data_IF_190277856191
#
_entry.id   IF_190277856191
#
_cell.length_a   1.000
_cell.length_b   1.000
_cell.length_c   1.000
_cell.angle_alpha   90.00
_cell.angle_beta   90.00
_cell.angle_gamma   90.00
#
_symmetry.space_group_name_H-M   'P 1'
#
loop_
_entity.id
_entity.type
_entity.pdbx_description
1 polymer ?
#
# COMPACT_ATOMS: atom_id res chain seq x y z
N UNK A 1 23.06 6.27 20.58
CA UNK A 1 22.77 6.13 19.14
C UNK A 1 21.37 5.63 18.64
N UNK A 2 21.32 4.56 19.15
CA UNK A 2 19.73 3.95 19.07
C UNK A 2 19.11 4.46 19.32
N UNK A 3 18.64 5.03 20.56
CA UNK A 3 17.53 5.92 21.17
C UNK A 3 16.92 7.14 20.45
N UNK A 4 18.04 7.87 20.16
CA UNK A 4 18.04 9.07 19.41
C UNK A 4 17.64 8.75 17.86
N UNK A 5 18.03 7.62 16.68
CA UNK A 5 17.39 6.91 15.78
C UNK A 5 15.60 6.95 15.77
N UNK A 6 16.21 6.63 16.92
CA UNK A 6 14.25 5.62 16.97
C UNK A 6 13.19 6.62 17.46
N UNK A 7 13.71 7.87 18.15
CA UNK A 7 12.73 8.81 18.36
C UNK A 7 12.83 9.82 17.28
N UNK A 8 13.81 10.11 15.93
CA UNK A 8 13.52 10.54 15.27
C UNK A 8 13.15 9.99 13.99
N UNK A 9 12.82 8.32 13.84
CA UNK A 9 11.79 8.24 12.83
C UNK A 9 9.80 8.02 13.17
N UNK A 10 10.49 7.82 14.52
CA UNK A 10 9.17 8.06 15.43
C UNK A 10 8.41 9.42 15.18
N UNK A 11 9.43 10.61 15.22
CA UNK A 11 8.76 11.63 15.36
C UNK A 11 8.74 12.10 13.44
N UNK A 12 9.52 11.61 12.43
CA UNK A 12 9.79 11.75 11.14
C UNK A 12 8.30 10.93 10.44
N UNK A 13 7.97 9.47 11.20
CA UNK A 13 6.61 9.34 10.92
C UNK A 13 5.21 9.65 11.60
N UNK A 14 5.44 10.25 12.94
CA UNK A 14 4.26 10.77 12.79
C UNK A 14 3.99 12.03 12.20
N UNK A 15 5.23 13.12 11.36
CA UNK A 15 5.04 13.77 10.81
C UNK A 15 4.73 13.86 9.34
N UNK A 16 5.52 12.51 8.61
CA UNK A 16 4.33 12.32 7.41
C UNK A 16 3.59 11.98 6.86
N UNK A 17 2.78 11.43 8.22
CA UNK A 17 1.34 10.90 7.65
C UNK A 17 0.11 12.01 7.76
N UNK A 18 0.31 12.94 8.33
CA UNK A 18 -0.06 13.99 8.23
C UNK A 18 -1.62 14.64 8.00
N UNK A 19 -2.85 13.12 8.24
CA UNK A 19 -3.94 13.23 7.47
C UNK A 19 -4.51 12.39 8.45
N UNK A 20 -5.39 11.58 9.22
CA UNK A 20 -5.66 10.51 9.94
C UNK A 20 -6.32 9.99 8.98
N UNK A 21 -7.37 10.26 8.15
CA UNK A 21 -7.83 9.58 7.11
C UNK A 21 -7.47 8.77 6.27
N UNK A 22 -6.17 9.86 5.40
CA UNK A 22 -4.98 8.74 4.57
C UNK A 22 -4.65 7.50 5.72
N UNK A 23 -3.98 7.80 6.44
CA UNK A 23 -3.28 6.74 7.12
C UNK A 23 -4.37 5.32 7.53
N UNK A 24 -5.34 6.09 7.75
CA UNK A 24 -6.91 4.59 8.31
C UNK A 24 -6.88 3.98 6.49
N UNK A 25 -7.04 4.90 5.65
CA UNK A 25 -7.48 4.53 4.31
C UNK A 25 -6.56 3.38 3.83
N UNK A 26 -5.16 3.73 4.48
CA UNK A 26 -3.85 2.92 4.28
C UNK A 26 -3.90 1.51 4.33
N UNK A 27 -4.28 1.49 5.85
CA UNK A 27 -4.49 0.28 6.78
C UNK A 27 -5.36 -0.32 6.49
N UNK A 28 -6.74 0.48 6.27
CA UNK A 28 -7.53 -0.94 5.60
C UNK A 28 -7.86 -1.23 4.38
N UNK A 29 -7.09 -0.88 3.56
CA UNK A 29 -6.90 -1.05 2.01
C UNK A 29 -5.73 -2.05 2.29
N UNK A 30 -4.61 -2.21 2.81
CA UNK A 30 -3.53 -3.32 3.03
C UNK A 30 -4.19 -4.03 3.90
N UNK A 31 -4.97 -4.25 4.65
CA UNK A 31 -5.80 -5.57 5.65
C UNK A 31 -6.19 -5.93 4.10
N UNK A 32 -7.64 -5.57 3.87
CA UNK A 32 -7.88 -6.50 2.69
C UNK A 32 -7.23 -6.51 1.90
N UNK A 33 -6.07 -6.10 1.10
CA UNK A 33 -5.17 -6.76 0.09
C UNK A 33 -4.90 -8.26 0.56
N UNK A 34 -4.38 -8.08 1.81
CA UNK A 34 -3.87 -9.60 2.59
C UNK A 34 -4.64 -10.34 2.77
N UNK A 35 -5.97 -9.98 3.45
CA UNK A 35 -7.05 -11.06 3.47
C UNK A 35 -7.15 -11.65 2.33
N UNK A 36 -7.49 -10.87 1.09
CA UNK A 36 -7.86 -11.58 -0.44
C UNK A 36 -6.49 -12.17 -0.75
N UNK A 37 -5.14 -11.76 -0.27
CA UNK A 37 -4.37 -12.45 -1.14
C UNK A 37 -3.95 -13.95 -0.14
N UNK A 38 -3.82 -13.82 0.80
CA UNK A 38 -3.87 -14.87 2.07
C UNK A 38 -5.15 -16.02 2.07
N UNK A 39 -6.34 -15.37 1.45
CA UNK A 39 -7.61 -16.41 0.92
C UNK A 39 -7.63 -17.25 -0.64
N UNK A 40 -6.88 -16.44 -1.04
CA UNK A 40 -6.42 -17.39 -2.44
C UNK A 40 -5.11 -17.85 -2.40
N UNK A 41 -4.30 -17.69 -1.56
CA UNK A 41 -3.46 -18.94 -1.17
C UNK A 41 -3.46 -19.83 -0.08
N UNK A 42 -4.81 -20.26 0.85
CA UNK A 42 -5.22 -21.01 1.21
C UNK A 42 -6.46 -21.85 0.33
N UNK A 43 -6.85 -21.03 -0.52
CA UNK A 43 -7.76 -22.01 -1.71
C UNK A 43 -6.71 -22.77 -2.36
N UNK A 44 -5.34 -22.59 -2.74
CA UNK A 44 -4.07 -23.16 -3.66
C UNK A 44 -3.64 -24.36 -2.46
N UNK A 45 -3.53 -24.12 -1.32
CA UNK A 45 -2.39 -24.71 -0.39
C UNK A 45 -3.20 -25.47 0.80
N UNK A 46 -4.94 -25.53 0.70
CA UNK A 46 -5.77 -26.01 1.35
C UNK A 46 -5.71 -25.64 2.90
N UNK A 47 -4.32 -25.02 3.52
CA UNK A 47 -4.11 -24.65 5.05
C UNK A 47 -2.94 -24.22 4.81
N UNK A 48 -2.60 -23.17 6.16
CA UNK A 48 -1.65 -22.24 5.92
C UNK A 48 -0.53 -22.30 7.22
N UNK A 49 0.36 -22.53 7.09
CA UNK A 49 1.32 -22.55 8.83
C UNK A 49 0.82 -21.44 9.33
N UNK A 50 0.37 -20.98 10.25
CA UNK A 50 0.36 -20.04 11.59
C UNK A 50 0.89 -18.73 11.48
N UNK A 51 2.54 -19.06 10.83
CA UNK A 51 3.12 -17.88 10.91
C UNK A 51 2.90 -17.15 9.13
N UNK A 52 2.60 -17.60 8.08
CA UNK A 52 2.07 -16.99 6.96
C UNK A 52 1.33 -15.99 7.12
N UNK A 53 0.10 -16.11 7.70
CA UNK A 53 -0.78 -14.96 7.68
C UNK A 53 -0.12 -13.88 8.11
N UNK A 54 0.54 -13.70 8.99
CA UNK A 54 1.43 -12.65 10.16
C UNK A 54 2.59 -12.11 9.35
N UNK A 55 3.33 -12.89 8.47
CA UNK A 55 4.33 -12.35 7.91
C UNK A 55 4.17 -12.14 6.13
N UNK A 56 3.00 -12.53 5.89
CA UNK A 56 2.41 -11.62 4.26
C UNK A 56 1.97 -10.83 4.88
N UNK A 57 1.29 -10.29 5.64
CA UNK A 57 0.67 -9.02 5.90
C UNK A 57 2.23 -8.01 6.29
N UNK A 58 2.57 -8.68 7.68
CA UNK A 58 4.06 -7.59 7.36
C UNK A 58 4.73 -6.96 6.42
N UNK A 59 4.96 -8.12 5.70
CA UNK A 59 5.87 -7.87 4.60
C UNK A 59 4.64 -6.54 3.69
N UNK A 60 4.00 -7.13 3.46
CA UNK A 60 2.62 -6.26 2.43
C UNK A 60 2.58 -4.79 3.27
N UNK A 61 2.47 -4.78 4.66
CA UNK A 61 2.56 -3.46 5.78
C UNK A 61 3.67 -2.76 5.28
N UNK A 62 4.96 -3.11 5.47
CA UNK A 62 6.16 -2.44 4.97
C UNK A 62 6.01 -2.21 3.62
N UNK A 63 5.85 -2.74 2.61
CA UNK A 63 6.07 -2.15 1.30
C UNK A 63 4.86 -1.05 0.78
N UNK A 64 3.96 -2.07 1.16
CA UNK A 64 2.44 -0.94 1.10
C UNK A 64 2.54 0.73 1.46
N UNK A 65 3.15 0.63 2.44
CA UNK A 65 3.60 2.25 3.19
C UNK A 65 4.05 2.90 2.24
N UNK A 66 5.44 2.68 2.10
CA UNK A 66 6.56 3.25 1.19
C UNK A 66 5.86 3.34 -0.28
N UNK A 67 4.95 2.12 -0.82
CA UNK A 67 4.46 2.79 -2.24
C UNK A 67 3.18 3.84 -2.03
N UNK A 68 2.44 3.71 -1.09
CA UNK A 68 1.22 4.42 -0.62
C UNK A 68 1.71 5.75 -0.34
N UNK A 69 2.58 6.46 0.36
CA UNK A 69 3.17 7.62 1.31
C UNK A 69 4.28 8.06 -0.53
N UNK A 70 4.44 7.43 -1.43
CA UNK A 70 5.10 7.96 -2.80
C UNK A 70 3.99 8.42 -3.33
N UNK A 71 2.70 7.65 -3.73
CA UNK A 71 1.81 8.41 -4.14
C UNK A 71 0.60 9.64 -4.02
N UNK A 72 1.10 9.25 -2.48
CA UNK A 72 0.53 10.46 -1.47
C UNK A 72 0.92 11.97 -1.59
N UNK A 73 2.93 11.97 -1.67
CA UNK A 73 3.12 12.72 -2.45
C UNK A 73 3.34 13.53 -3.34
N UNK A 74 3.15 12.59 -4.21
CA UNK A 74 2.88 12.91 -5.32
C UNK A 74 1.56 13.80 -6.12
N UNK A 75 0.33 13.21 -5.25
CA UNK A 75 -1.00 13.60 -5.33
C UNK A 75 -0.75 15.14 -4.42
N UNK A 76 0.22 15.40 -3.51
CA UNK A 76 0.25 17.09 -2.88
C UNK A 76 1.15 17.80 -3.99
N UNK A 77 1.36 17.20 -5.45
CA UNK A 77 2.27 18.30 -5.96
C UNK A 77 1.48 18.50 -7.58
N UNK A 78 0.41 17.55 -7.61
CA UNK A 78 -0.92 18.08 -8.65
C UNK A 78 -1.84 18.97 -8.35
N UNK A 79 -2.64 20.18 -9.02
CA UNK A 79 -3.51 20.67 -8.92
C UNK A 79 -4.81 20.00 -9.00
N UNK A 80 -5.59 20.51 -8.56
CA UNK A 80 -6.92 20.46 -8.84
C UNK A 80 -7.67 19.95 -7.37
N UNK A 81 -9.06 18.83 -7.28
CA UNK A 81 -9.66 18.55 -6.30
C UNK A 81 -8.90 17.25 -5.89
N UNK A 82 -9.16 16.56 -4.25
CA UNK A 82 -8.36 15.96 -4.07
C UNK A 82 -8.33 14.58 -4.57
N UNK A 83 -9.44 14.41 -5.45
CA UNK A 83 -9.52 12.52 -6.54
C UNK A 83 -8.89 13.13 -7.97
N UNK A 84 -9.21 14.63 -8.28
CA UNK A 84 -7.97 14.65 -9.50
C UNK A 84 -6.60 14.82 -9.37
N UNK A 85 -5.97 15.06 -8.02
CA UNK A 85 -4.79 15.30 -7.61
C UNK A 85 -4.41 13.40 -7.63
N UNK A 86 -5.42 12.42 -7.00
CA UNK A 86 -4.78 11.55 -6.29
C UNK A 86 -4.85 10.37 -8.08
N UNK A 87 -5.47 11.02 -8.78
CA UNK A 87 -5.83 10.24 -10.25
C UNK A 87 -4.68 10.59 -11.10
N UNK A 88 -4.22 11.88 -11.24
CA UNK A 88 -3.37 12.51 -11.71
C UNK A 88 -1.69 11.89 -11.34
N UNK A 89 -1.68 11.64 -9.64
CA UNK A 89 -0.60 11.34 -9.71
C UNK A 89 -0.52 9.97 -9.78
N UNK A 90 -1.46 8.35 -9.72
CA UNK A 90 -1.48 7.48 -10.17
C UNK A 90 -1.18 7.16 -11.45
N UNK A 91 -1.78 8.32 -12.42
CA UNK A 91 -1.42 8.19 -13.76
C UNK A 91 0.01 8.45 -13.95
N UNK A 92 0.65 9.35 -13.46
CA UNK A 92 1.92 10.02 -13.61
C UNK A 92 3.11 8.70 -13.20
N UNK A 93 2.75 7.87 -11.96
CA UNK A 93 3.91 7.35 -11.10
C UNK A 93 3.07 5.66 -11.40
N UNK A 94 2.34 5.43 -11.76
CA UNK A 94 1.76 4.35 -11.60
C UNK A 94 2.41 3.18 -12.54
N UNK A 95 2.98 3.03 -13.66
CA UNK A 95 3.52 2.27 -14.39
C UNK A 95 5.44 2.31 -13.49
N UNK A 96 5.86 3.00 -12.99
CA UNK A 96 6.73 3.12 -12.01
C UNK A 96 6.80 2.28 -10.51
N UNK A 97 5.79 2.40 -10.21
CA UNK A 97 4.87 1.71 -9.21
C UNK A 97 4.45 0.00 -8.93
N UNK A 98 3.62 0.09 -10.25
CA UNK A 98 3.59 -1.69 -11.04
C UNK A 98 4.49 -1.85 -11.21
N UNK A 99 5.75 -1.09 -12.00
CA UNK A 99 7.41 -2.52 -12.39
C UNK A 99 7.85 -2.52 -11.37
N UNK A 100 7.38 -1.85 -9.94
CA UNK A 100 8.61 -2.14 -9.06
C UNK A 100 7.49 -3.02 -8.45
N UNK A 101 6.42 -3.16 -7.85
CA UNK A 101 5.43 -4.27 -7.76
C UNK A 101 5.42 -5.66 -8.47
N UNK A 102 5.77 -5.37 -9.92
CA UNK A 102 5.69 -6.79 -10.36
C UNK A 102 6.84 -7.41 -10.39
N UNK A 103 8.49 -6.65 -10.38
CA UNK A 103 9.61 -7.42 -10.31
C UNK A 103 9.97 -7.81 -8.57
N UNK A 104 9.42 -7.28 -7.57
CA UNK A 104 8.61 -7.75 -6.03
C UNK A 104 8.16 -8.88 -6.22
N UNK A 105 6.75 -8.92 -6.94
CA UNK A 105 5.82 -10.06 -6.96
C UNK A 105 6.81 -11.46 -7.23
N UNK A 106 7.67 -10.93 -8.43
CA UNK A 106 8.53 -12.09 -9.03
C UNK A 106 9.61 -12.60 -8.31
N UNK A 107 10.20 -11.54 -7.24
CA UNK A 107 11.49 -12.27 -6.54
C UNK A 107 10.72 -13.39 -4.94
N UNK A 108 9.43 -12.41 -4.56
CA UNK A 108 8.78 -13.52 -3.50
C UNK A 108 8.31 -14.88 -4.42
N UNK A 109 7.56 -14.76 -5.76
CA UNK A 109 6.75 -15.84 -6.33
C UNK A 109 7.84 -17.32 -6.59
N UNK A 110 9.51 -16.33 -6.55
CA UNK A 110 10.82 -17.38 -6.72
C UNK A 110 11.13 -18.53 -5.54
N UNK A 111 10.67 -17.89 -4.32
CA UNK A 111 9.80 -19.24 -3.10
C UNK A 111 9.70 -19.81 -3.36
N UNK A 112 8.63 -20.02 -4.35
CA UNK A 112 7.53 -21.22 -4.70
C UNK A 112 8.97 -22.37 -5.00
N UNK A 113 9.95 -22.00 -5.58
CA UNK A 113 10.80 -23.15 -5.99
C UNK A 113 11.69 -23.75 -4.84
N UNK A 114 10.74 -23.18 -3.75
CA UNK A 114 11.71 -24.06 -2.18
C UNK A 114 10.81 -25.05 -1.88
N UNK A 115 12.20 -26.04 -0.95
CA UNK A 115 11.41 -27.33 -0.51
C UNK A 115 11.12 -27.20 0.69
N UNK A 116 10.91 -26.38 1.09
CA UNK A 116 9.86 -25.76 2.38
C UNK A 116 8.66 -24.57 2.61
N UNK A 117 7.62 -26.09 3.07
CA UNK A 117 6.26 -25.65 2.45
C UNK A 117 6.23 -23.98 3.36
N UNK A 118 6.32 -23.70 4.29
CA UNK A 118 6.25 -21.90 5.15
C UNK A 118 7.00 -21.21 4.16
N UNK A 119 8.11 -21.42 3.12
CA UNK A 119 8.76 -20.50 2.40
C UNK A 119 7.79 -20.52 1.03
N UNK A 120 7.27 -21.70 0.85
CA UNK A 120 6.22 -21.95 -0.67
C UNK A 120 4.84 -21.24 -0.57
N UNK A 121 4.46 -20.98 0.38
CA UNK A 121 3.19 -20.38 1.42
C UNK A 121 3.61 -18.65 1.60
N UNK A 122 4.39 -18.42 1.65
CA UNK A 122 5.02 -16.88 1.82
C UNK A 122 5.19 -16.36 0.30
N UNK A 123 6.08 -17.03 -0.93
CA UNK A 123 6.30 -16.85 -1.75
C UNK A 123 4.80 -16.57 -2.62
N UNK A 124 4.26 -17.55 -2.45
CA UNK A 124 2.85 -17.30 -3.15
C UNK A 124 2.27 -16.39 -2.58
N UNK A 125 1.52 -16.23 -1.16
CA UNK A 125 1.19 -15.18 -0.66
C UNK A 125 1.22 -14.08 -0.61
N UNK A 126 2.55 -13.47 -0.54
CA UNK A 126 3.28 -12.10 -1.06
C UNK A 126 3.10 -11.94 -2.41
N UNK A 127 3.28 -12.45 -3.13
CA UNK A 127 3.44 -12.56 -4.67
C UNK A 127 1.86 -11.67 -5.22
N UNK A 128 0.52 -12.98 -4.70
CA UNK A 128 -0.37 -12.73 -5.19
C UNK A 128 -0.85 -11.30 -4.46
N UNK A 129 -0.89 -11.06 -3.03
CA UNK A 129 -1.37 -10.26 -2.26
C UNK A 129 -0.31 -8.74 -3.22
N UNK A 130 0.71 -8.71 -3.17
CA UNK A 130 1.45 -7.36 -3.84
C UNK A 130 0.43 -7.29 -4.93
N UNK A 131 0.24 -8.17 -5.80
CA UNK A 131 -0.29 -8.50 -7.23
C UNK A 131 -1.56 -7.33 -7.05
N UNK A 132 -2.45 -8.22 -6.11
CA UNK A 132 -4.13 -7.72 -6.20
C UNK A 132 -3.87 -6.12 -5.62
N UNK A 133 -3.16 -5.69 -4.79
CA UNK A 133 -2.61 -4.57 -4.01
C UNK A 133 -2.06 -3.40 -5.05
N UNK A 134 -1.67 -3.58 -6.16
CA UNK A 134 -1.14 -3.09 -7.72
C UNK A 134 -1.96 -2.60 -8.52
N UNK A 135 -2.81 -3.65 -8.75
CA UNK A 135 -3.70 -3.56 -10.09
C UNK A 135 -5.08 -3.49 -9.56
N UNK A 136 -5.69 -3.81 -8.51
CA UNK A 136 -7.15 -3.87 -8.24
C UNK A 136 -7.21 -2.57 -6.99
N UNK A 137 -6.54 -2.79 -5.89
CA UNK A 137 -6.38 -1.79 -4.90
C UNK A 137 -6.08 -0.43 -5.15
N UNK A 138 -4.93 -0.06 -5.53
CA UNK A 138 -3.96 1.02 -5.87
C UNK A 138 -4.63 1.67 -6.84
N UNK A 139 -5.40 0.95 -7.73
CA UNK A 139 -5.62 1.82 -9.19
C UNK A 139 -7.23 1.87 -9.12
N UNK A 140 -8.22 1.11 -8.47
CA UNK A 140 -9.49 1.10 -8.48
C UNK A 140 -10.35 1.82 -7.15
N UNK A 141 -9.58 1.20 -6.14
CA UNK A 141 -10.35 1.32 -5.00
C UNK A 141 -9.76 2.22 -3.95
N UNK A 142 -8.26 2.72 -4.18
CA UNK A 142 -7.77 4.04 -3.18
C UNK A 142 -8.29 5.42 -3.83
N UNK A 143 -8.46 5.58 -5.34
CA UNK A 143 -9.18 6.65 -6.16
C UNK A 143 -10.85 7.03 -5.72
N UNK A 144 -11.13 5.59 -5.62
CA UNK A 144 -12.94 5.52 -5.34
C UNK A 144 -12.86 6.26 -3.67
N UNK A 145 -12.15 6.00 -2.81
CA UNK A 145 -11.93 5.84 -1.32
C UNK A 145 -12.44 7.25 -1.43
N UNK A 146 -10.91 8.03 -1.89
CA UNK A 146 -10.80 9.21 -1.90
C UNK A 146 -11.59 10.30 -2.61
N UNK A 147 -12.46 9.51 -3.48
CA UNK A 147 -13.32 10.50 -4.14
C UNK A 147 -14.59 10.24 -3.07
N UNK A 148 -14.94 9.19 -2.69
CA UNK A 148 -16.05 9.11 -1.35
C UNK A 148 -16.15 10.09 -0.25
N UNK A 149 -14.73 10.38 0.26
CA UNK A 149 -14.43 11.12 1.07
C UNK A 149 -13.61 12.28 1.26
N UNK A 150 -13.88 13.09 0.17
CA UNK A 150 -13.11 14.11 -0.48
C UNK A 150 -12.70 15.52 0.33
N UNK A 151 -14.02 15.36 1.38
CA UNK A 151 -14.11 16.67 2.01
C UNK A 151 -13.53 16.16 3.48
N UNK A 152 -12.76 15.22 3.97
CA UNK A 152 -11.94 14.19 4.85
C UNK A 152 -10.48 14.16 4.15
N UNK A 153 -10.57 13.95 3.26
CA UNK A 153 -9.38 13.42 2.13
C UNK A 153 -7.82 13.53 3.14
N UNK A 154 -7.80 14.99 2.91
CA UNK A 154 -6.57 15.87 4.25
C UNK A 154 -7.07 16.37 5.13
N UNK A 155 -7.94 16.20 5.72
CA UNK A 155 -8.53 16.78 7.09
C UNK A 155 -7.62 16.14 8.17
N UNK A 156 -6.93 17.37 8.79
CA UNK A 156 -6.75 18.46 9.21
C UNK A 156 -5.92 19.39 8.37
N UNK A 157 -5.42 18.96 7.67
CA UNK A 157 -4.64 19.93 6.79
C UNK A 157 -5.84 20.54 5.65
N UNK A 158 -6.45 21.66 5.43
CA UNK A 158 -7.27 22.01 4.06
C UNK A 158 -6.38 22.35 3.53
N UNK A 159 -5.64 21.92 2.07
CA UNK A 159 -5.07 22.13 0.77
C UNK A 159 -6.28 23.37 0.65
N UNK A 160 -5.94 24.21 0.58
CA UNK A 160 -6.63 25.62 -0.01
C UNK A 160 -6.75 25.15 -1.36
N UNK A 161 -7.95 25.20 -1.98
CA UNK A 161 -8.22 25.23 -2.89
C UNK A 161 -7.70 26.58 -3.91
N UNK A 162 -6.86 26.39 -4.64
CA UNK A 162 -5.90 27.16 -5.52
C UNK A 162 -6.80 27.53 -6.74
N UNK A 163 -8.06 28.10 -6.55
CA UNK A 163 -9.08 28.14 -7.67
C UNK A 163 -8.96 29.53 -8.27
N UNK A 164 -7.70 29.97 -8.64
CA UNK A 164 -7.10 30.98 -9.24
C UNK A 164 -6.92 30.71 -10.61
N UNK A 165 -7.90 31.17 -11.45
CA UNK A 165 -7.23 31.18 -13.17
C UNK A 165 -8.52 29.99 -14.03
#
# INVERSE_FOLDING_TARGET
>A
TLPLTVLLIAVYLAISLRSAFMTLRLVLTLFASSLIGLAVTYLIFGSLYWLTPLVVFAILFSLGIDYDMFIVVRSLEERGTPTERMVRAIKNTGLAVTSAGLVLAGAFFSLYFSNMRFLLEIGIGVALTILMDTFVVRTIVVPAVVSLAEKYAWWPRRLENDNRY
#
